data_IF_850108669925
#
_entry.id   IF_850108669925
#
_cell.length_a   1.000
_cell.length_b   1.000
_cell.length_c   1.000
_cell.angle_alpha   90.00
_cell.angle_beta   90.00
_cell.angle_gamma   90.00
#
_symmetry.space_group_name_H-M   'P 1'
#
loop_
_entity.id
_entity.type
_entity.pdbx_description
1 polymer ?
#
# COMPACT_ATOMS: atom_id res chain seq x y z
N UNK A 1 -4.80 34.69 -48.95
CA UNK A 1 -4.02 33.66 -48.76
C UNK A 1 -2.18 33.76 -48.85
N UNK A 2 -1.55 32.96 -48.20
CA UNK A 2 -0.06 34.20 -48.36
C UNK A 2 0.79 32.41 -48.45
N UNK A 3 1.23 32.51 -49.18
CA UNK A 3 2.56 31.09 -48.99
C UNK A 3 3.38 31.17 -47.97
N UNK A 4 3.66 30.18 -47.55
CA UNK A 4 4.58 30.16 -46.18
C UNK A 4 5.47 28.88 -46.61
N UNK A 5 6.62 29.08 -45.95
CA UNK A 5 7.78 28.25 -45.80
C UNK A 5 7.53 26.92 -44.81
N UNK A 6 7.40 25.87 -45.58
CA UNK A 6 7.63 24.73 -44.37
C UNK A 6 8.67 24.41 -43.90
N UNK A 7 8.98 24.61 -42.33
CA UNK A 7 10.51 24.68 -41.58
C UNK A 7 9.77 23.36 -40.68
N UNK A 8 10.83 22.57 -40.53
CA UNK A 8 10.71 20.88 -39.48
C UNK A 8 10.10 21.71 -37.71
N UNK A 9 10.23 22.96 -37.49
CA UNK A 9 9.82 23.86 -36.08
C UNK A 9 8.47 23.80 -35.98
N UNK A 10 7.40 24.22 -37.38
CA UNK A 10 6.61 24.84 -37.62
C UNK A 10 6.30 25.72 -39.03
N UNK A 11 4.87 26.63 -39.35
CA UNK A 11 4.71 27.04 -40.45
C UNK A 11 5.60 28.05 -40.40
N UNK A 12 6.64 28.25 -41.35
CA UNK A 12 7.47 29.44 -41.49
C UNK A 12 7.08 30.98 -41.77
N UNK A 13 8.23 31.60 -42.03
CA UNK A 13 7.81 33.28 -43.02
C UNK A 13 7.16 32.75 -43.75
N UNK A 14 6.28 34.15 -44.95
CA UNK A 14 5.89 34.39 -45.53
C UNK A 14 6.78 34.25 -47.49
N UNK A 15 6.95 33.21 -48.01
CA UNK A 15 7.50 33.57 -49.22
C UNK A 15 6.75 34.25 -50.53
N UNK A 16 7.67 34.17 -51.13
CA UNK A 16 7.01 34.81 -53.04
C UNK A 16 5.50 33.66 -53.37
N UNK A 17 4.60 33.51 -53.84
CA UNK A 17 3.27 32.96 -54.18
C UNK A 17 3.77 31.67 -55.29
N UNK A 18 4.82 32.23 -56.12
CA UNK A 18 5.29 31.77 -56.63
C UNK A 18 6.04 29.83 -56.62
N UNK A 19 6.25 30.63 -55.57
CA UNK A 19 7.22 28.87 -54.36
C UNK A 19 5.77 27.63 -54.34
N UNK A 20 4.39 28.24 -53.65
CA UNK A 20 3.73 27.18 -53.74
C UNK A 20 3.26 26.49 -54.82
N UNK A 21 2.66 25.19 -55.01
CA UNK A 21 2.04 24.73 -56.10
C UNK A 21 0.38 25.27 -56.34
N UNK A 22 0.14 25.48 -57.18
CA UNK A 22 -0.76 26.11 -57.43
C UNK A 22 -2.24 25.24 -57.51
N UNK A 23 -2.28 24.02 -58.05
CA UNK A 23 -3.17 23.04 -57.77
C UNK A 23 -3.58 22.79 -56.73
N UNK A 24 -2.16 22.82 -55.67
CA UNK A 24 -2.91 22.62 -54.23
C UNK A 24 -3.44 23.76 -53.69
N UNK A 25 -4.04 25.19 -54.11
CA UNK A 25 -3.78 26.04 -53.33
C UNK A 25 -5.84 26.04 -53.38
N UNK A 26 -5.83 26.25 -51.85
CA UNK A 26 -7.03 26.43 -51.07
C UNK A 26 -8.22 27.31 -51.91
N UNK A 27 -9.08 26.72 -51.95
CA UNK A 27 -10.11 27.79 -52.33
C UNK A 27 -10.40 29.27 -51.39
N UNK A 28 -9.78 30.38 -52.28
CA UNK A 28 -9.45 31.66 -51.65
C UNK A 28 -11.52 31.88 -51.61
N UNK A 29 -12.20 32.04 -52.00
CA UNK A 29 -13.47 31.73 -51.74
C UNK A 29 -14.40 31.25 -50.92
N UNK A 30 -15.10 31.95 -49.51
CA UNK A 30 -15.77 30.60 -49.45
C UNK A 30 -17.19 31.78 -49.63
N UNK A 31 -18.17 30.72 -49.74
CA UNK A 31 -19.70 31.25 -50.04
C UNK A 31 -20.23 31.98 -48.91
N UNK A 32 -20.41 33.08 -49.25
CA UNK A 32 -21.16 34.03 -48.42
C UNK A 32 -22.41 34.43 -48.63
N UNK A 33 -23.27 34.09 -47.66
CA UNK A 33 -24.83 34.63 -48.20
C UNK A 33 -24.88 36.04 -47.75
N UNK A 34 -24.96 36.94 -48.32
CA UNK A 34 -25.10 38.53 -48.10
C UNK A 34 -27.03 38.23 -47.58
N UNK A 35 -27.16 38.95 -46.51
CA UNK A 35 -28.77 38.88 -46.14
C UNK A 35 -28.90 40.02 -47.06
N UNK A 36 -30.58 39.92 -47.74
CA UNK A 36 -31.39 41.10 -48.54
C UNK A 36 -31.63 42.20 -47.52
N UNK A 37 -31.45 43.21 -48.51
CA UNK A 37 -31.29 44.74 -47.49
C UNK A 37 -32.94 45.07 -46.54
N UNK A 38 -34.11 43.84 -46.94
CA UNK A 38 -35.13 43.72 -46.49
C UNK A 38 -35.03 43.13 -44.82
N UNK A 39 -34.32 41.90 -44.95
CA UNK A 39 -34.45 41.05 -44.59
C UNK A 39 -33.77 41.63 -43.06
N UNK A 40 -34.35 40.47 -41.47
CA UNK A 40 -33.93 40.87 -40.31
C UNK A 40 -32.62 39.78 -40.39
N UNK A 41 -31.76 41.06 -39.90
CA UNK A 41 -30.17 40.03 -38.98
C UNK A 41 -29.76 40.32 -37.92
N UNK A 42 -29.92 38.62 -37.88
CA UNK A 42 -29.30 38.46 -36.09
C UNK A 42 -27.66 38.37 -35.99
N UNK A 43 -27.73 38.73 -34.65
CA UNK A 43 -26.14 38.24 -34.09
C UNK A 43 -26.37 36.91 -34.22
N UNK A 44 -24.95 36.61 -33.81
CA UNK A 44 -24.93 35.01 -33.29
C UNK A 44 -25.30 35.07 -32.15
N UNK A 45 -25.45 33.72 -31.85
CA UNK A 45 -26.00 33.09 -30.55
C UNK A 45 -24.73 33.13 -29.70
N UNK A 46 -25.27 34.13 -28.47
CA UNK A 46 -24.66 33.68 -27.02
C UNK A 46 -24.69 32.51 -26.85
N UNK A 47 -23.45 32.41 -25.65
CA UNK A 47 -22.92 31.05 -25.11
C UNK A 47 -24.91 30.68 -23.96
N UNK A 48 -25.10 29.36 -23.61
CA UNK A 48 -26.33 29.24 -23.20
C UNK A 48 -25.84 29.32 -21.69
N UNK A 49 -26.45 29.49 -21.06
CA UNK A 49 -26.44 29.80 -19.41
C UNK A 49 -26.52 28.35 -18.77
N UNK A 50 -25.72 28.49 -17.86
CA UNK A 50 -25.68 27.18 -16.68
C UNK A 50 -27.12 26.72 -16.60
N UNK A 51 -27.01 25.37 -16.17
CA UNK A 51 -28.16 25.37 -15.37
C UNK A 51 -28.26 24.70 -14.35
N UNK A 52 -29.49 25.19 -13.64
CA UNK A 52 -29.52 24.94 -12.54
C UNK A 52 -28.93 23.84 -11.39
N UNK A 53 -28.75 23.88 -10.05
CA UNK A 53 -28.13 22.99 -9.28
C UNK A 53 -28.21 21.95 -9.77
N UNK A 54 -29.91 21.42 -9.44
CA UNK A 54 -30.99 20.21 -9.80
C UNK A 54 -31.16 20.18 -11.55
N UNK A 55 -30.21 19.40 -11.99
CA UNK A 55 -30.30 18.78 -13.41
C UNK A 55 -31.44 17.81 -13.82
N UNK A 56 -32.49 18.60 -13.70
CA UNK A 56 -33.80 17.82 -14.21
C UNK A 56 -34.44 18.78 -15.32
N UNK A 57 -35.03 17.62 -16.60
CA UNK A 57 -36.07 18.15 -17.53
C UNK A 57 -36.66 18.95 -17.57
N UNK A 58 -37.75 19.29 -16.42
CA UNK A 58 -38.45 20.38 -16.03
C UNK A 58 -37.55 21.91 -15.86
N UNK A 59 -35.85 21.82 -15.63
CA UNK A 59 -35.04 22.85 -15.45
C UNK A 59 -34.65 23.31 -17.12
N UNK A 60 -34.54 24.25 -17.54
CA UNK A 60 -34.39 25.06 -19.14
C UNK A 60 -33.05 25.81 -18.73
N UNK A 61 -31.90 25.67 -19.89
CA UNK A 61 -31.03 26.66 -20.22
C UNK A 61 -31.73 27.68 -21.54
N UNK A 62 -31.22 28.97 -21.49
CA UNK A 62 -30.98 29.89 -22.22
C UNK A 62 -29.88 30.24 -23.03
N UNK A 63 -30.18 30.89 -24.13
CA UNK A 63 -29.18 31.64 -24.87
C UNK A 63 -30.09 32.51 -25.78
N UNK A 64 -29.02 33.63 -25.97
CA UNK A 64 -29.73 34.99 -26.38
C UNK A 64 -29.45 35.47 -27.65
N UNK A 65 -30.11 36.04 -28.64
CA UNK A 65 -29.17 36.93 -29.90
C UNK A 65 -30.31 38.30 -30.36
N UNK A 66 -29.83 39.07 -30.44
CA UNK A 66 -30.57 40.09 -30.78
C UNK A 66 -30.21 40.79 -32.15
N UNK A 67 -31.34 41.20 -32.71
CA UNK A 67 -31.44 42.02 -34.09
C UNK A 67 -30.19 42.63 -34.32
N UNK A 68 -29.43 42.82 -35.49
CA UNK A 68 -28.53 43.58 -35.99
C UNK A 68 -29.06 45.21 -36.95
N UNK A 69 -30.15 43.82 -37.74
CA UNK A 69 -31.01 44.82 -38.65
C UNK A 69 -32.48 44.50 -38.37
N UNK A 70 -33.42 45.31 -37.84
CA UNK A 70 -34.35 45.10 -38.07
C UNK A 70 -35.25 44.86 -39.64
N UNK A 71 -36.48 43.80 -39.43
CA UNK A 71 -37.02 43.69 -40.95
C UNK A 71 -38.04 45.15 -41.76
N UNK A 72 -37.82 45.01 -42.61
CA UNK A 72 -38.75 45.77 -43.32
C UNK A 72 -40.38 45.65 -43.57
N UNK A 73 -41.00 46.41 -44.10
CA UNK A 73 -42.40 45.87 -43.80
C UNK A 73 -43.33 45.12 -43.03
N UNK A 74 -43.18 45.24 -41.35
CA UNK A 74 -44.17 44.48 -40.84
C UNK A 74 -43.15 43.28 -40.24
N UNK A 75 -42.93 42.49 -41.22
CA UNK A 75 -42.36 40.73 -40.72
C UNK A 75 -41.07 41.33 -38.96
N UNK A 76 -42.19 39.93 -38.59
CA UNK A 76 -41.16 39.45 -37.36
C UNK A 76 -39.72 39.26 -37.38
N UNK A 77 -38.74 39.29 -36.80
CA UNK A 77 -37.93 39.11 -36.69
C UNK A 77 -37.96 37.79 -35.98
N UNK A 78 -36.76 36.23 -36.28
CA UNK A 78 -36.84 35.24 -36.09
C UNK A 78 -36.60 35.06 -34.49
N UNK A 79 -37.07 34.09 -33.39
CA UNK A 79 -37.22 34.38 -31.93
C UNK A 79 -35.35 34.74 -31.66
N UNK A 80 -35.24 35.56 -30.59
CA UNK A 80 -34.22 36.03 -29.78
C UNK A 80 -33.72 35.50 -28.70
N UNK A 81 -35.05 34.34 -28.25
CA UNK A 81 -34.16 33.24 -27.27
C UNK A 81 -34.46 32.06 -27.51
N UNK A 82 -33.56 31.19 -27.11
CA UNK A 82 -33.82 29.76 -27.62
C UNK A 82 -33.63 29.24 -26.05
N UNK A 83 -34.24 27.87 -25.88
CA UNK A 83 -34.29 27.42 -24.77
C UNK A 83 -34.04 25.37 -24.66
N UNK A 84 -33.06 24.79 -23.94
CA UNK A 84 -33.08 24.15 -23.88
C UNK A 84 -33.28 23.17 -22.77
N UNK A 85 -33.78 21.94 -22.60
CA UNK A 85 -33.91 20.90 -21.32
C UNK A 85 -32.72 20.87 -20.59
N UNK A 86 -32.47 20.99 -19.35
CA UNK A 86 -30.72 20.52 -18.37
C UNK A 86 -30.85 19.10 -18.41
N UNK A 87 -30.53 18.41 -18.96
CA UNK A 87 -30.40 16.39 -19.29
C UNK A 87 -28.58 16.57 -18.15
N UNK A 88 -29.20 15.54 -17.54
CA UNK A 88 -28.02 15.18 -17.08
C UNK A 88 -27.16 14.46 -17.28
N UNK A 89 -25.48 14.53 -17.44
CA UNK A 89 -24.98 14.22 -18.43
C UNK A 89 -24.04 14.30 -19.83
N UNK A 90 -25.72 15.30 -20.32
CA UNK A 90 -25.09 15.39 -21.69
C UNK A 90 -25.01 17.12 -21.76
N UNK A 91 -25.82 18.23 -21.10
CA UNK A 91 -25.51 19.74 -20.88
C UNK A 91 -25.32 20.64 -19.24
N UNK A 92 -26.06 19.41 -18.45
CA UNK A 92 -26.16 19.44 -17.08
C UNK A 92 -25.32 18.64 -16.48
N UNK A 93 -24.29 19.09 -15.82
CA UNK A 93 -23.24 18.27 -14.63
C UNK A 93 -23.05 18.41 -13.18
N UNK A 94 -23.06 17.39 -12.27
CA UNK A 94 -22.85 17.93 -10.73
C UNK A 94 -21.58 17.41 -10.38
N UNK A 95 -21.28 17.84 -9.42
CA UNK A 95 -19.72 18.03 -9.39
C UNK A 95 -19.57 17.63 -8.05
N UNK A 96 -18.89 16.13 -7.62
CA UNK A 96 -18.85 15.61 -6.06
C UNK A 96 -17.26 15.68 -5.75
N UNK A 97 -16.72 15.70 -4.53
CA UNK A 97 -15.12 15.52 -4.14
C UNK A 97 -15.49 13.63 -4.23
N UNK A 98 -14.44 13.30 -4.44
CA UNK A 98 -14.19 11.77 -4.19
C UNK A 98 -12.86 11.60 -3.38
N UNK A 99 -12.76 10.60 -2.53
CA UNK A 99 -11.57 10.49 -1.91
C UNK A 99 -10.85 8.86 -2.58
N UNK A 100 -9.36 9.13 -2.96
CA UNK A 100 -8.33 8.13 -3.02
C UNK A 100 -8.24 6.88 -2.15
N UNK A 101 -7.90 5.78 -2.34
CA UNK A 101 -8.00 4.76 -1.16
C UNK A 101 -6.19 5.64 -0.78
N UNK A 102 -6.22 4.98 0.73
CA UNK A 102 -5.35 5.27 1.65
C UNK A 102 -4.04 4.90 0.83
N UNK A 103 -2.66 5.68 1.08
CA UNK A 103 -1.21 5.34 0.53
C UNK A 103 -0.89 4.53 1.53
N UNK A 104 0.04 3.61 1.51
CA UNK A 104 1.15 2.85 2.29
C UNK A 104 2.02 3.52 3.52
N UNK A 105 1.70 3.14 4.35
CA UNK A 105 2.03 4.19 6.20
C UNK A 105 3.21 4.35 5.71
N UNK A 106 3.40 5.48 5.20
CA UNK A 106 4.88 6.52 5.27
C UNK A 106 5.62 6.65 6.43
N UNK A 107 6.98 6.15 6.88
CA UNK A 107 7.55 6.32 7.99
C UNK A 107 8.54 7.37 7.94
N UNK A 108 9.03 7.80 8.67
CA UNK A 108 10.28 8.58 8.49
C UNK A 108 11.67 8.06 8.41
N UNK A 109 12.18 8.69 8.04
CA UNK A 109 13.91 8.62 7.49
C UNK A 109 14.41 7.64 7.99
N UNK A 110 14.52 6.26 7.16
CA UNK A 110 15.26 5.15 7.39
C UNK A 110 14.94 4.12 8.48
N UNK A 111 13.26 4.46 8.41
CA UNK A 111 12.63 3.73 9.51
C UNK A 111 11.71 2.67 8.68
N UNK A 112 12.05 1.34 9.23
CA UNK A 112 11.57 0.19 8.53
C UNK A 112 10.16 -0.16 9.51
N UNK A 113 10.06 0.77 11.02
CA UNK A 113 8.92 0.42 11.22
C UNK A 113 8.34 1.63 12.49
N UNK A 114 7.08 0.92 12.75
CA UNK A 114 6.67 2.23 13.98
C UNK A 114 5.38 2.89 13.68
N UNK A 115 5.47 4.21 13.99
CA UNK A 115 4.96 5.26 14.01
C UNK A 115 4.61 5.90 12.27
N UNK A 116 3.83 6.22 11.41
CA UNK A 116 3.93 7.21 10.14
C UNK A 116 2.69 7.96 10.16
N UNK A 117 2.76 8.37 9.09
CA UNK A 117 1.59 8.90 8.53
C UNK A 117 0.98 8.11 6.92
N UNK A 118 -0.12 8.11 6.93
CA UNK A 118 -0.84 7.75 5.19
C UNK A 118 -1.63 9.13 4.79
N UNK A 119 -1.34 9.02 3.47
CA UNK A 119 -2.50 10.21 2.64
C UNK A 119 -3.13 9.61 1.97
N UNK A 120 -4.06 10.48 1.91
CA UNK A 120 -5.10 10.30 0.46
C UNK A 120 -5.31 11.43 -0.20
N UNK A 121 -5.70 11.20 -1.27
CA UNK A 121 -5.75 12.60 -2.44
C UNK A 121 -7.16 12.47 -2.59
N UNK A 122 -7.98 13.98 -2.94
CA UNK A 122 -9.12 14.35 -3.26
C UNK A 122 -9.01 14.88 -4.36
N UNK A 123 -9.79 13.98 -5.22
CA UNK A 123 -10.40 14.06 -6.78
C UNK A 123 -11.71 14.85 -6.72
N UNK A 124 -11.99 15.82 -7.36
CA UNK A 124 -13.14 16.33 -8.14
C UNK A 124 -13.86 15.70 -9.38
N UNK A 125 -14.68 14.91 -9.00
CA UNK A 125 -15.44 14.42 -9.88
C UNK A 125 -16.51 14.86 -10.68
N UNK A 126 -17.23 14.32 -11.87
CA UNK A 126 -18.42 15.15 -12.29
C UNK A 126 -19.31 13.58 -12.82
N UNK A 127 -20.28 14.37 -12.54
CA UNK A 127 -21.46 13.22 -12.57
C UNK A 127 -21.87 12.11 -13.99
N UNK A 128 -20.39 12.28 -14.82
CA UNK A 128 -20.68 11.48 -15.92
C UNK A 128 -19.12 9.98 -15.48
N UNK A 129 -18.10 10.43 -14.20
CA UNK A 129 -16.99 10.03 -13.87
C UNK A 129 -15.85 10.42 -14.27
N UNK A 130 -15.72 11.65 -14.60
CA UNK A 130 -14.08 11.93 -15.28
C UNK A 130 -13.95 13.04 -14.10
N UNK A 131 -12.56 12.89 -13.78
CA UNK A 131 -11.98 13.91 -12.80
C UNK A 131 -11.47 15.15 -13.72
N UNK A 132 -12.24 15.73 -12.65
CA UNK A 132 -12.12 17.19 -13.27
C UNK A 132 -11.14 18.00 -12.51
N UNK A 133 -10.62 19.42 -12.78
CA UNK A 133 -9.84 20.44 -11.69
C UNK A 133 -10.36 20.80 -10.34
N UNK A 134 -9.67 20.27 -9.21
CA UNK A 134 -10.30 20.48 -8.09
C UNK A 134 -10.50 21.62 -8.29
N UNK A 135 -10.35 22.74 -8.59
CA UNK A 135 -10.49 23.93 -8.28
C UNK A 135 -12.13 24.52 -9.06
N UNK A 136 -12.38 23.49 -9.67
CA UNK A 136 -14.00 23.57 -10.09
C UNK A 136 -14.57 23.06 -8.96
N UNK A 137 -14.40 21.92 -7.99
CA UNK A 137 -15.41 21.88 -6.92
C UNK A 137 -15.39 23.02 -5.88
N UNK A 138 -14.33 23.50 -5.43
CA UNK A 138 -14.36 24.28 -4.66
C UNK A 138 -14.43 25.85 -5.17
N UNK A 139 -14.63 26.29 -6.25
CA UNK A 139 -15.39 27.58 -6.99
C UNK A 139 -17.23 26.87 -6.36
N UNK A 140 -17.61 25.79 -6.87
CA UNK A 140 -18.68 25.31 -6.49
C UNK A 140 -19.33 25.87 -5.09
N UNK A 141 -18.45 25.62 -4.15
CA UNK A 141 -18.45 25.59 -3.04
C UNK A 141 -18.41 24.17 -2.10
N UNK A 142 -17.98 23.39 -2.79
CA UNK A 142 -18.72 21.75 -1.65
C UNK A 142 -17.50 22.13 -0.87
N UNK A 143 -18.94 21.48 0.22
CA UNK A 143 -17.66 21.39 1.39
C UNK A 143 -16.70 20.03 1.44
N UNK A 144 -15.10 20.39 1.39
CA UNK A 144 -14.17 19.49 1.50
C UNK A 144 -13.74 18.63 2.31
N UNK A 145 -13.62 16.96 2.10
CA UNK A 145 -13.44 15.92 3.19
C UNK A 145 -12.09 16.43 4.16
N UNK A 146 -12.71 16.56 5.55
CA UNK A 146 -11.98 17.18 6.57
C UNK A 146 -10.10 16.08 6.97
N UNK A 147 -10.34 14.94 6.64
CA UNK A 147 -9.27 14.09 6.80
C UNK A 147 -8.51 13.31 5.48
N UNK A 148 -7.46 14.09 5.19
CA UNK A 148 -6.77 13.74 4.23
C UNK A 148 -5.07 13.18 4.63
N UNK A 149 -5.03 12.88 5.62
CA UNK A 149 -3.98 12.62 6.20
C UNK A 149 -4.63 11.95 7.55
N UNK A 150 -3.79 10.63 7.97
CA UNK A 150 -4.12 9.91 9.70
C UNK A 150 -3.12 9.31 9.77
N UNK A 151 -2.94 9.17 11.33
CA UNK A 151 -1.94 8.44 11.97
C UNK A 151 -2.09 6.48 11.16
N UNK A 152 -0.91 5.78 11.34
CA UNK A 152 -0.32 4.75 11.19
C UNK A 152 0.92 3.94 11.89
N UNK A 153 0.52 2.68 12.07
CA UNK A 153 1.71 1.95 13.02
C UNK A 153 1.88 0.71 11.94
N UNK A 154 3.39 0.42 12.22
CA UNK A 154 3.80 -0.85 10.89
C UNK A 154 4.67 -1.44 12.53
N UNK A 155 3.87 -2.40 12.61
CA UNK A 155 4.62 -3.19 13.59
C UNK A 155 6.22 -3.92 13.19
N UNK A 156 6.92 -3.61 14.28
CA UNK A 156 8.08 -3.68 13.79
C UNK A 156 8.91 -5.42 14.29
N UNK A 157 10.06 -5.96 13.39
CA UNK A 157 10.17 -7.10 13.43
C UNK A 157 10.53 -6.76 14.85
N UNK A 158 10.74 -8.52 15.36
CA UNK A 158 11.08 -8.67 16.79
C UNK A 158 11.91 -10.17 16.86
N UNK A 159 13.12 -9.97 17.01
CA UNK A 159 14.17 -10.84 17.03
C UNK A 159 13.57 -12.33 18.13
N UNK A 160 13.88 -13.33 17.65
CA UNK A 160 13.68 -14.52 18.85
C UNK A 160 15.26 -14.43 20.10
N UNK A 161 14.68 -13.96 21.21
CA UNK A 161 16.04 -13.90 22.46
C UNK A 161 15.73 -15.53 23.19
N UNK A 162 16.65 -16.48 23.15
CA UNK A 162 17.40 -17.78 23.95
C UNK A 162 17.61 -17.02 25.33
N UNK A 163 17.27 -17.75 26.40
CA UNK A 163 17.99 -17.41 27.80
C UNK A 163 19.31 -17.95 27.54
N UNK A 164 20.08 -17.63 28.49
CA UNK A 164 21.62 -18.37 28.69
C UNK A 164 21.23 -19.55 29.29
N UNK A 165 21.94 -20.69 28.66
CA UNK A 165 22.18 -21.98 29.10
C UNK A 165 21.64 -21.62 30.88
N UNK A 166 21.12 -23.24 31.20
CA UNK A 166 20.98 -23.54 32.52
C UNK A 166 22.42 -23.82 33.13
N UNK A 167 23.35 -24.28 34.37
CA UNK A 167 23.64 -24.99 34.54
C UNK A 167 23.72 -26.24 34.33
N UNK A 168 24.96 -26.87 34.34
CA UNK A 168 24.85 -28.61 33.90
C UNK A 168 24.07 -29.25 34.84
N UNK A 169 23.30 -29.84 34.78
CA UNK A 169 22.59 -31.01 35.52
C UNK A 169 23.56 -32.42 36.40
N UNK A 170 23.42 -32.73 37.28
CA UNK A 170 24.37 -33.66 37.62
C UNK A 170 24.03 -35.05 37.11
N UNK A 171 25.39 -35.44 36.66
CA UNK A 171 25.55 -36.87 35.92
C UNK A 171 24.22 -37.74 36.28
N UNK A 172 23.48 -38.45 34.77
CA UNK A 172 21.98 -39.17 34.92
C UNK A 172 21.81 -40.19 35.68
N UNK A 173 23.05 -40.79 36.00
CA UNK A 173 23.54 -42.07 36.98
C UNK A 173 24.82 -41.99 37.98
N UNK A 174 24.47 -42.33 39.21
CA UNK A 174 26.23 -42.14 40.15
C UNK A 174 27.28 -43.08 39.47
N UNK A 175 26.99 -44.31 39.31
CA UNK A 175 27.75 -45.11 38.51
C UNK A 175 27.11 -46.07 37.54
N UNK A 176 27.72 -47.07 36.79
CA UNK A 176 27.76 -47.38 35.61
C UNK A 176 28.76 -47.43 34.72
N UNK A 177 28.75 -47.73 33.44
CA UNK A 177 29.59 -47.68 32.21
C UNK A 177 29.58 -46.68 31.68
N UNK A 178 28.83 -45.75 31.38
CA UNK A 178 28.25 -44.26 31.02
C UNK A 178 26.98 -43.63 31.48
N UNK A 179 27.74 -41.90 31.53
CA UNK A 179 26.42 -40.89 32.32
C UNK A 179 26.70 -39.46 31.78
N UNK A 180 25.72 -39.48 31.35
CA UNK A 180 25.15 -37.90 30.52
C UNK A 180 25.03 -36.81 31.54
N UNK A 181 25.65 -35.57 31.79
CA UNK A 181 24.50 -34.49 32.16
C UNK A 181 24.26 -33.55 31.35
N UNK A 182 22.88 -33.00 31.71
CA UNK A 182 22.32 -32.10 30.70
C UNK A 182 21.76 -30.63 31.15
N UNK A 183 21.85 -29.88 29.94
CA UNK A 183 21.64 -28.33 30.25
C UNK A 183 20.44 -28.25 29.07
N UNK A 184 19.61 -27.26 29.70
CA UNK A 184 18.79 -26.43 29.12
C UNK A 184 18.45 -24.72 28.66
N UNK A 185 17.96 -24.21 28.10
CA UNK A 185 17.78 -23.22 27.44
C UNK A 185 16.45 -23.02 27.24
N UNK A 186 16.01 -21.74 27.24
CA UNK A 186 14.11 -21.18 26.95
C UNK A 186 13.82 -20.90 26.14
N UNK A 187 13.11 -19.95 25.49
CA UNK A 187 12.68 -19.29 24.54
C UNK A 187 12.41 -18.31 25.68
N UNK A 188 12.88 -16.65 25.57
CA UNK A 188 12.27 -15.53 26.93
C UNK A 188 11.58 -14.75 25.52
N UNK A 189 11.63 -14.39 24.74
CA UNK A 189 11.00 -14.00 23.39
C UNK A 189 10.56 -14.40 21.87
N UNK A 190 9.99 -14.46 21.59
CA UNK A 190 9.41 -15.19 20.51
C UNK A 190 9.49 -14.62 19.49
N UNK A 191 10.15 -14.93 18.32
CA UNK A 191 10.16 -13.90 16.92
C UNK A 191 8.93 -13.47 16.80
N UNK A 192 8.38 -12.49 15.91
CA UNK A 192 7.74 -11.49 15.53
C UNK A 192 7.53 -11.20 14.02
N UNK A 193 6.33 -10.84 13.37
CA UNK A 193 6.67 -10.60 11.60
C UNK A 193 7.81 -10.86 11.53
N UNK A 194 8.58 -10.25 10.46
CA UNK A 194 9.89 -10.61 9.93
C UNK A 194 10.75 -10.55 10.81
N UNK A 195 10.62 -11.26 11.71
CA UNK A 195 12.12 -11.09 12.76
C UNK A 195 12.84 -12.66 12.73
N UNK A 196 13.69 -12.63 13.11
CA UNK A 196 14.23 -14.17 12.81
C UNK A 196 14.00 -15.10 14.05
N UNK A 197 13.57 -16.27 13.88
CA UNK A 197 13.38 -17.39 14.26
C UNK A 197 14.35 -18.05 15.29
N UNK A 198 13.83 -18.79 16.59
CA UNK A 198 14.19 -18.97 17.83
C UNK A 198 15.27 -20.31 16.74
N UNK A 199 16.69 -20.62 17.39
CA UNK A 199 17.07 -21.75 17.56
C UNK A 199 16.46 -22.87 17.82
N UNK A 200 16.32 -24.02 17.04
CA UNK A 200 15.72 -24.96 17.97
C UNK A 200 15.64 -25.76 19.08
N UNK A 201 17.14 -25.66 18.84
CA UNK A 201 18.09 -26.80 19.80
C UNK A 201 18.04 -26.05 21.86
N UNK A 202 16.88 -26.90 22.11
CA UNK A 202 16.78 -26.17 23.60
C UNK A 202 17.58 -26.88 24.57
N UNK A 203 18.08 -28.05 24.37
CA UNK A 203 18.69 -28.77 24.87
C UNK A 203 20.00 -29.73 25.12
N UNK A 204 20.86 -29.76 25.58
CA UNK A 204 22.64 -30.35 25.64
C UNK A 204 22.66 -31.13 26.27
N UNK A 205 23.22 -32.03 25.61
CA UNK A 205 24.00 -33.59 26.75
C UNK A 205 25.46 -33.69 26.23
N UNK A 206 26.26 -33.70 26.90
CA UNK A 206 27.38 -34.01 27.35
C UNK A 206 28.05 -35.61 28.58
N UNK A 207 28.72 -36.27 28.04
CA UNK A 207 29.28 -37.11 28.73
C UNK A 207 29.83 -36.29 30.42
N UNK A 208 29.76 -37.62 31.19
CA UNK A 208 30.09 -37.61 32.79
C UNK A 208 31.13 -39.02 33.28
N UNK A 209 32.02 -38.55 33.53
CA UNK A 209 33.14 -39.17 34.57
C UNK A 209 32.12 -40.22 35.59
N UNK A 210 31.60 -42.01 35.50
CA UNK A 210 31.02 -42.47 36.56
C UNK A 210 31.94 -43.43 37.23
N UNK A 211 31.81 -44.06 38.21
CA UNK A 211 32.64 -44.97 38.64
C UNK A 211 31.61 -46.54 38.44
N UNK A 212 32.45 -47.93 38.46
CA UNK A 212 31.35 -48.55 37.63
C UNK A 212 30.48 -49.24 39.58
N UNK A 213 29.18 -49.56 38.66
CA UNK A 213 27.89 -50.22 40.22
C UNK A 213 28.81 -51.50 41.01
N UNK A 214 30.06 -51.64 40.97
CA UNK A 214 30.32 -52.64 41.87
C UNK A 214 30.75 -52.02 43.29
N UNK A 215 30.37 -52.61 44.07
CA UNK A 215 30.13 -52.63 46.05
C UNK A 215 31.30 -53.94 46.19
N UNK A 216 32.02 -54.00 46.98
CA UNK A 216 32.81 -55.28 47.61
C UNK A 216 31.74 -55.37 48.83
N UNK A 217 31.07 -56.38 49.33
CA UNK A 217 29.94 -56.86 49.82
C UNK A 217 30.58 -58.34 50.88
N UNK A 218 30.99 -58.40 52.04
CA UNK A 218 31.71 -59.56 52.90
C UNK A 218 30.62 -60.48 52.76
N UNK A 219 31.12 -61.81 52.45
CA UNK A 219 30.67 -62.94 52.37
C UNK A 219 30.64 -63.21 53.47
N UNK A 220 29.96 -64.59 53.89
CA UNK A 220 29.72 -65.69 55.25
C UNK A 220 31.03 -65.40 55.30
N UNK A 221 31.13 -64.99 57.11
CA UNK A 221 32.31 -65.21 57.79
C UNK A 221 32.75 -66.30 58.11
N UNK A 222 34.12 -67.41 58.08
CA UNK A 222 34.60 -68.43 58.28
C UNK A 222 34.30 -68.54 59.81
N UNK A 223 34.33 -69.60 60.43
CA UNK A 223 34.57 -69.76 61.95
C UNK A 223 35.47 -69.79 62.76
N UNK A 224 35.88 -68.84 63.40
CA UNK A 224 37.52 -68.67 64.20
C UNK A 224 38.29 -69.70 63.88
N UNK A 225 39.78 -69.46 63.91
CA UNK A 225 40.64 -70.77 63.54
C UNK A 225 41.54 -70.11 65.00
N UNK A 226 42.54 -70.84 65.66
CA UNK A 226 43.34 -69.99 66.38
C UNK A 226 44.89 -70.65 65.90
N UNK A 227 45.34 -69.88 65.55
CA UNK A 227 46.66 -70.09 64.56
C UNK A 227 47.74 -70.36 65.87
N UNK A 228 48.61 -71.47 66.27
CA UNK A 228 49.48 -71.59 67.37
C UNK A 228 50.89 -71.02 67.97
N UNK A 229 50.74 -69.99 66.75
CA UNK A 229 51.54 -68.94 67.61
C UNK A 229 51.47 -67.19 66.98
N UNK A 230 51.24 -66.40 67.85
CA UNK A 230 51.05 -65.17 68.31
C UNK A 230 49.64 -64.42 68.23
N UNK A 231 49.45 -64.04 68.81
CA UNK A 231 48.25 -63.00 69.14
C UNK A 231 47.14 -62.52 68.34
N UNK A 232 46.64 -63.23 66.99
CA UNK A 232 45.60 -62.22 65.89
C UNK A 232 44.77 -63.14 65.54
N UNK A 233 43.69 -63.04 66.19
CA UNK A 233 42.64 -63.34 65.59
C UNK A 233 41.91 -63.13 64.34
N UNK A 234 41.87 -63.74 63.23
CA UNK A 234 41.32 -62.56 62.03
C UNK A 234 40.27 -63.82 61.57
N UNK A 235 39.21 -63.04 61.20
CA UNK A 235 38.62 -63.87 60.41
C UNK A 235 38.66 -63.62 59.08
N UNK A 236 38.35 -64.65 58.03
CA UNK A 236 38.58 -64.88 56.84
C UNK A 236 37.78 -64.72 55.91
N UNK A 237 37.58 -64.00 54.92
CA UNK A 237 36.28 -63.87 53.88
C UNK A 237 35.98 -65.29 53.44
N UNK A 238 34.75 -65.70 52.86
CA UNK A 238 34.53 -66.33 51.44
C UNK A 238 34.09 -65.34 50.50
N UNK A 239 34.70 -65.74 49.17
CA UNK A 239 34.63 -64.85 48.19
C UNK A 239 33.23 -65.10 47.42
N UNK A 240 32.35 -63.84 47.52
CA UNK A 240 30.59 -64.72 46.89
C UNK A 240 30.76 -63.82 45.82
N UNK A 241 31.22 -63.79 44.76
CA UNK A 241 30.95 -63.31 43.15
C UNK A 241 29.37 -63.61 42.94
N UNK A 242 28.39 -62.53 43.63
CA UNK A 242 27.28 -62.44 43.00
C UNK A 242 26.86 -61.12 42.67
N UNK A 243 26.49 -61.01 41.54
CA UNK A 243 25.74 -60.32 40.83
C UNK A 243 25.82 -59.51 39.59
N UNK A 244 26.04 -59.78 38.58
CA UNK A 244 25.85 -59.10 37.42
C UNK A 244 24.46 -58.72 36.32
N UNK A 245 23.97 -57.50 36.83
CA UNK A 245 23.01 -57.28 35.67
C UNK A 245 23.51 -55.75 35.27
#
# INVERSE_FOLDING_TARGET
MRCLNNTADGPGESVDDALCDYDEMPVGARQCSLPCPKDCVMSDWGHWSICPKECNILNVRVRTRYPLRLAADGKTCPEASEVEPCTLNKNCFYYHYNLTEWSSCQLSDNAVCGQGLKFRLLDCAQSDGKSVDVKLCEKMGLESPWHLSMYCFVECPVNCQLSEWSSWSECSRTCGLEGHMKRTRHVLQKAHGEGRPCFSQLSQHRPCLIKPCYSWVFGEWSACKVEHDLTLIQRIYNADEHNAL
#
